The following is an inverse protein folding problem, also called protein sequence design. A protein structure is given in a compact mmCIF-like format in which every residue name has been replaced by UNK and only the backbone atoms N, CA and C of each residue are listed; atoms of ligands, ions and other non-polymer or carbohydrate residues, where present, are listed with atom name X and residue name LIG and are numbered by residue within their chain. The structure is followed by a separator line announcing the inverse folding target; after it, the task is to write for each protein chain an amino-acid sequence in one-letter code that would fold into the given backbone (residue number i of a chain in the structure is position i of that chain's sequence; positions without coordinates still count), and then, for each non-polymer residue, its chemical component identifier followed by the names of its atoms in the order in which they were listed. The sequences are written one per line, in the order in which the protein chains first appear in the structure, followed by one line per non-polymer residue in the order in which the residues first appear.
data_IF_715959282118
#
_entry.id   IF_715959282118
#
_cell.length_a   1.000
_cell.length_b   1.000
_cell.length_c   1.000
_cell.angle_alpha   90.00
_cell.angle_beta   90.00
_cell.angle_gamma   90.00
#
_symmetry.space_group_name_H-M   'P 1'
#
loop_
_entity.id
_entity.type
_entity.pdbx_description
1 polymer ?
#
# COMPACT_ATOMS: atom_id res chain seq x y z
N UNK A 1 15.04 -15.00 31.24
CA UNK A 1 14.53 -13.41 31.80
C UNK A 1 14.39 -12.77 31.07
N UNK A 2 13.28 -12.22 30.68
CA UNK A 2 12.59 -11.49 29.41
C UNK A 2 12.72 -9.73 30.39
N UNK A 3 13.48 -9.60 29.90
CA UNK A 3 13.40 -8.05 30.47
C UNK A 3 12.27 -6.55 29.51
N UNK A 4 11.69 -6.35 31.14
CA UNK A 4 10.59 -5.42 30.42
C UNK A 4 10.81 -4.44 29.51
N UNK A 5 9.90 -4.27 28.42
CA UNK A 5 10.03 -3.95 27.71
C UNK A 5 10.17 -2.15 28.04
N UNK A 6 10.99 -1.01 27.53
CA UNK A 6 11.30 0.27 28.37
C UNK A 6 9.23 0.82 27.48
N UNK A 7 9.06 2.01 28.60
CA UNK A 7 8.22 2.65 28.76
C UNK A 7 8.26 3.94 27.43
N UNK A 8 9.36 3.75 27.07
CA UNK A 8 9.72 5.08 25.49
C UNK A 8 9.96 4.37 24.38
N UNK A 9 10.15 4.82 23.22
CA UNK A 9 10.42 5.07 21.35
C UNK A 9 10.77 3.19 21.54
N UNK A 10 10.14 2.60 20.98
CA UNK A 10 10.10 1.04 20.36
C UNK A 10 11.38 0.66 19.35
N UNK A 11 11.98 1.88 18.92
CA UNK A 11 13.09 1.34 18.01
C UNK A 11 14.75 0.67 18.43
N UNK A 12 14.55 -0.38 17.67
CA UNK A 12 16.15 -1.16 17.89
C UNK A 12 16.95 -0.61 17.94
N UNK A 13 17.11 0.57 16.54
CA UNK A 13 18.14 1.21 16.26
C UNK A 13 17.96 3.08 15.75
N UNK A 14 18.40 3.34 15.39
CA UNK A 14 18.47 4.88 14.79
C UNK A 14 17.62 4.74 13.19
N UNK A 15 18.29 3.81 12.69
CA UNK A 15 17.20 3.32 11.48
C UNK A 15 16.31 2.87 11.50
N UNK A 16 16.03 1.86 12.77
CA UNK A 16 14.07 1.21 12.85
C UNK A 16 13.60 2.94 13.08
N UNK A 17 14.14 3.79 13.53
CA UNK A 17 13.51 5.21 13.37
C UNK A 17 13.00 5.87 12.48
N UNK A 18 14.35 6.16 11.79
CA UNK A 18 14.33 7.26 10.74
C UNK A 18 13.42 6.37 9.35
N UNK A 19 13.30 5.27 9.61
CA UNK A 19 12.31 4.48 8.67
C UNK A 19 10.59 4.51 9.06
N UNK A 20 10.69 4.27 10.14
CA UNK A 20 8.92 4.94 10.83
C UNK A 20 8.60 6.44 10.59
N UNK A 21 9.67 7.10 10.71
CA UNK A 21 9.40 8.31 10.78
C UNK A 21 9.14 8.90 8.89
N UNK A 22 10.36 8.17 8.07
CA UNK A 22 9.70 8.17 6.83
C UNK A 22 8.39 8.00 6.15
N UNK A 23 8.04 6.67 6.92
CA UNK A 23 6.66 6.32 6.24
C UNK A 23 5.60 6.53 7.06
N UNK A 24 5.58 7.51 8.24
CA UNK A 24 4.50 8.16 9.00
C UNK A 24 4.64 9.30 7.90
N UNK A 25 5.55 9.88 7.62
CA UNK A 25 5.38 11.11 6.67
C UNK A 25 5.15 10.82 5.64
N UNK A 26 5.24 9.76 4.54
CA UNK A 26 4.30 9.56 3.60
C UNK A 26 2.93 9.00 4.10
N UNK A 27 2.33 8.31 4.46
CA UNK A 27 0.99 8.35 5.27
C UNK A 27 -0.01 9.48 5.66
N UNK A 28 1.32 10.33 6.36
CA UNK A 28 0.27 11.99 6.33
C UNK A 28 0.13 12.68 5.16
N UNK A 29 0.97 12.87 4.48
CA UNK A 29 1.00 13.37 3.01
C UNK A 29 0.41 12.80 2.36
N UNK A 30 -0.38 11.83 2.19
CA UNK A 30 -1.63 11.08 1.41
C UNK A 30 -0.93 10.99 0.15
N UNK A 31 -1.82 11.33 -1.00
CA UNK A 31 -1.31 10.98 -2.61
C UNK A 31 -0.35 12.06 -2.78
N UNK A 32 0.77 11.25 -3.22
CA UNK A 32 2.12 12.14 -3.66
C UNK A 32 2.40 11.53 -5.23
N UNK A 33 2.97 12.49 -5.72
CA UNK A 33 3.70 12.31 -6.80
C UNK A 33 4.83 11.25 -7.49
N UNK A 34 4.60 10.36 -8.37
CA UNK A 34 5.27 8.95 -8.75
C UNK A 34 6.87 10.14 -9.14
N UNK A 35 7.82 9.48 -8.68
CA UNK A 35 9.23 10.23 -9.62
C UNK A 35 8.98 9.80 -10.94
N UNK A 36 9.79 10.81 -11.51
CA UNK A 36 9.87 10.99 -12.85
C UNK A 36 9.82 9.75 -13.74
N UNK A 37 10.93 8.87 -13.46
CA UNK A 37 10.91 7.83 -14.38
C UNK A 37 10.16 6.83 -14.00
N UNK A 38 9.36 6.58 -13.43
CA UNK A 38 8.48 5.46 -12.89
C UNK A 38 7.06 6.35 -13.83
N UNK A 39 6.63 7.27 -13.86
CA UNK A 39 5.90 7.99 -14.80
C UNK A 39 6.22 7.68 -15.93
N UNK A 40 7.57 8.06 -16.75
CA UNK A 40 7.77 7.89 -17.71
C UNK A 40 7.96 6.57 -18.35
N UNK A 41 8.28 5.33 -17.04
CA UNK A 41 8.09 3.77 -17.48
C UNK A 41 6.43 3.66 -17.47
N UNK A 42 5.50 4.18 -16.97
CA UNK A 42 4.26 4.01 -17.04
C UNK A 42 3.39 4.38 -18.65
N UNK A 43 3.89 5.81 -18.62
CA UNK A 43 3.57 6.55 -20.54
C UNK A 43 4.00 5.50 -21.35
N UNK A 44 5.02 4.88 -21.40
CA UNK A 44 5.81 3.98 -22.43
C UNK A 44 4.92 2.31 -22.23
N UNK A 45 4.83 2.16 -21.25
CA UNK A 45 3.91 0.65 -21.05
C UNK A 45 2.20 1.50 -21.74
N UNK A 46 1.78 2.56 -21.58
CA UNK A 46 0.21 2.88 -22.51
C UNK A 46 0.39 3.05 -23.84
N UNK A 47 1.57 3.62 -24.20
CA UNK A 47 2.07 4.06 -25.60
C UNK A 47 2.09 2.85 -26.22
N UNK A 48 2.70 1.45 -25.64
CA UNK A 48 3.23 0.44 -26.39
C UNK A 48 1.90 -0.73 -26.36
N UNK A 49 0.72 -0.05 -25.59
CA UNK A 49 -0.85 -1.08 -25.87
C UNK A 49 -2.09 -0.22 -26.37
N UNK A 50 -1.42 1.33 -26.98
CA UNK A 50 -2.03 2.11 -27.80
C UNK A 50 -2.66 2.69 -26.79
N UNK A 51 -2.86 2.79 -25.52
CA UNK A 51 -3.76 3.63 -24.73
C UNK A 51 -3.63 4.94 -24.46
N UNK A 52 -2.83 5.35 -25.30
CA UNK A 52 -1.92 6.86 -25.23
C UNK A 52 -2.79 8.02 -25.25
N UNK A 53 -3.54 8.38 -24.34
CA UNK A 53 -4.29 9.90 -24.43
C UNK A 53 -4.06 10.75 -24.60
N UNK A 54 -3.21 11.40 -24.71
CA UNK A 54 -2.14 12.39 -25.54
C UNK A 54 -2.18 13.76 -24.20
N UNK A 55 -2.78 13.64 -22.95
CA UNK A 55 -2.43 13.66 -21.95
C UNK A 55 -1.50 13.46 -21.01
N UNK A 56 -0.89 14.59 -20.15
CA UNK A 56 -0.29 13.50 -18.94
C UNK A 56 -0.90 12.76 -17.78
N UNK A 57 -0.84 11.99 -17.62
CA UNK A 57 -2.06 11.80 -16.28
C UNK A 57 -0.91 11.83 -14.99
N UNK A 58 -1.89 12.84 -14.10
CA UNK A 58 -2.18 12.71 -12.72
C UNK A 58 -2.00 11.71 -12.16
N UNK A 59 -0.42 11.01 -12.03
CA UNK A 59 -0.48 9.60 -11.48
C UNK A 59 0.27 10.02 -10.41
N UNK A 60 -0.50 9.90 -8.93
CA UNK A 60 -0.25 9.43 -7.76
C UNK A 60 -0.19 8.08 -6.96
N UNK A 61 0.86 8.06 -5.92
CA UNK A 61 0.65 6.83 -4.88
C UNK A 61 0.77 7.01 -3.69
N UNK A 62 -0.34 6.17 -2.86
CA UNK A 62 -0.29 6.50 -1.36
C UNK A 62 0.29 5.14 -0.84
N UNK A 63 0.39 5.64 0.99
CA UNK A 63 0.09 4.18 1.40
C UNK A 63 -0.37 4.40 2.14
N UNK A 64 -1.66 3.33 2.33
CA UNK A 64 -2.37 2.48 3.05
C UNK A 64 -2.18 1.77 3.91
N UNK A 65 -2.76 2.15 5.23
CA UNK A 65 -2.50 1.33 6.25
C UNK A 65 -3.19 0.76 6.48
N UNK A 66 -3.65 -0.54 6.87
CA UNK A 66 -4.90 -1.24 7.62
C UNK A 66 -5.35 -1.01 8.80
N UNK A 67 -4.61 -0.83 9.77
CA UNK A 67 -4.68 -0.17 11.14
C UNK A 67 -4.38 1.08 11.74
N UNK A 68 -5.90 1.55 12.86
CA UNK A 68 -6.25 2.84 13.20
C UNK A 68 -5.96 4.30 12.46
N UNK A 69 -5.34 4.50 11.70
CA UNK A 69 -4.41 5.78 11.30
C UNK A 69 -5.27 6.44 10.52
N UNK A 70 -5.90 5.85 9.67
CA UNK A 70 -7.00 7.03 8.83
C UNK A 70 -8.16 6.52 8.25
N UNK A 71 -9.37 7.67 8.31
CA UNK A 71 -10.42 7.54 8.11
C UNK A 71 -11.76 6.87 7.20
N UNK A 72 -12.40 6.70 7.31
CA UNK A 72 -13.38 5.96 6.15
C UNK A 72 -13.26 5.78 5.14
N UNK A 73 -12.27 6.53 4.47
CA UNK A 73 -11.54 6.75 3.19
C UNK A 73 -10.77 5.13 3.03
N UNK A 74 -10.12 5.34 3.92
CA UNK A 74 -8.75 3.60 3.63
C UNK A 74 -9.81 2.74 3.81
N UNK A 75 -10.91 2.29 4.30
CA UNK A 75 -11.69 1.06 4.31
C UNK A 75 -12.46 1.21 3.61
N UNK A 76 -12.86 2.26 2.69
CA UNK A 76 -13.42 2.17 1.14
C UNK A 76 -12.20 1.85 0.18
N UNK A 77 -11.16 2.13 0.17
CA UNK A 77 -9.92 1.84 -0.58
C UNK A 77 -9.54 0.73 -0.84
N UNK A 78 -9.09 0.13 0.73
CA UNK A 78 -8.89 -1.44 1.04
C UNK A 78 -10.11 -2.34 0.86
N UNK A 79 -11.41 -1.77 0.47
CA UNK A 79 -12.15 -2.90 0.09
C UNK A 79 -12.27 -2.37 -1.78
N UNK A 80 -11.97 -1.65 -1.77
CA UNK A 80 -12.02 -2.23 -3.74
C UNK A 80 -10.30 -3.14 -4.20
N UNK A 81 -9.32 -3.15 -3.28
CA UNK A 81 -8.57 -3.41 -3.82
C UNK A 81 -8.27 -5.26 -3.93
N UNK A 82 -9.56 -5.20 -3.00
CA UNK A 82 -9.39 -6.97 -2.97
C UNK A 82 -10.54 -7.21 -4.21
N UNK A 83 -11.08 -6.54 -4.97
CA UNK A 83 -12.07 -6.35 -6.57
C UNK A 83 -10.61 -6.60 -7.41
N UNK A 84 -9.84 -5.58 -7.24
CA UNK A 84 -9.02 -5.82 -8.12
C UNK A 84 -8.02 -6.86 -8.34
N UNK A 85 -7.62 -7.59 -7.04
CA UNK A 85 -6.73 -8.73 -6.98
C UNK A 85 -7.99 -9.65 -7.26
N UNK A 86 -9.36 -9.85 -7.37
CA UNK A 86 -9.70 -11.08 -7.86
C UNK A 86 -9.96 -10.44 -9.28
N UNK A 87 -9.54 -9.80 -10.06
CA UNK A 87 -9.96 -9.43 -11.19
C UNK A 87 -8.62 -9.94 -12.42
N UNK A 88 -7.60 -9.98 -11.22
CA UNK A 88 -6.28 -10.66 -11.88
C UNK A 88 -5.89 -12.05 -11.41
N UNK A 89 -6.09 -12.60 -9.78
CA UNK A 89 -6.10 -13.91 -9.43
C UNK A 89 -7.14 -15.03 -8.72
N UNK A 90 -6.73 -15.92 -8.81
CA UNK A 90 -8.18 -16.81 -8.09
C UNK A 90 -8.08 -16.16 -6.37
N UNK A 91 -8.87 -16.92 -6.07
CA UNK A 91 -8.71 -16.92 -4.31
C UNK A 91 -7.84 -17.77 -4.08
N UNK A 92 -6.87 -17.12 -3.19
CA UNK A 92 -5.94 -18.13 -2.34
C UNK A 92 -6.52 -18.93 -0.73
N UNK A 93 -6.83 -19.96 -1.66
CA UNK A 93 -7.76 -20.51 -0.93
C UNK A 93 -6.63 -21.41 0.55
N UNK A 94 -7.53 -21.07 1.90
CA UNK A 94 -6.93 -22.01 3.04
C UNK A 94 -7.22 -23.27 2.73
N UNK A 95 -6.07 -24.37 3.47
CA UNK A 95 -6.01 -25.69 3.07
C UNK A 95 -7.38 -26.11 4.04
N UNK A 96 -7.52 -25.78 5.24
CA UNK A 96 -8.43 -26.48 6.15
C UNK A 96 -9.39 -25.72 5.74
N UNK A 97 -9.78 -24.23 6.05
CA UNK A 97 -10.88 -22.99 5.65
C UNK A 97 -12.00 -23.86 4.32
N UNK A 98 -10.48 -23.42 3.46
CA UNK A 98 -11.38 -23.15 2.11
C UNK A 98 -11.72 -21.93 1.73
N UNK A 99 -11.11 -20.91 2.80
CA UNK A 99 -12.24 -19.39 2.47
C UNK A 99 -11.07 -18.79 2.10
N UNK A 100 -11.25 -17.72 1.29
CA UNK A 100 -10.53 -16.91 0.46
C UNK A 100 -9.70 -15.97 1.15
N UNK A 101 -7.91 -16.23 1.26
CA UNK A 101 -7.10 -15.49 2.14
C UNK A 101 -7.24 -13.78 1.73
N UNK A 102 -7.62 -13.29 0.22
CA UNK A 102 -7.38 -11.94 -0.04
C UNK A 102 -7.87 -11.60 0.52
N UNK A 103 -9.19 -11.46 1.21
CA UNK A 103 -9.89 -9.92 1.67
C UNK A 103 -8.62 -10.07 3.81
N UNK A 104 -8.06 -11.20 4.15
CA UNK A 104 -7.39 -10.74 5.26
C UNK A 104 -5.65 -10.50 4.90
N UNK A 105 -5.47 -11.13 4.50
CA UNK A 105 -4.17 -10.34 3.51
C UNK A 105 -4.15 -9.09 3.53
N UNK A 106 -5.27 -8.38 2.69
CA UNK A 106 -5.29 -7.09 2.53
C UNK A 106 -5.35 -6.17 4.04
N UNK A 107 -6.02 -6.78 5.07
CA UNK A 107 -6.42 -6.22 6.34
C UNK A 107 -5.32 -6.41 7.23
N UNK A 108 -4.15 -7.32 7.16
CA UNK A 108 -3.43 -7.31 8.08
C UNK A 108 -3.41 -8.15 9.73
#
# INVERSE_FOLDING_TARGET
DFKRLPEEDWFCTVDCKRIHEAISNVVLAGAIQLRQSDLDLIRRKRSDKGLDTGTDPDLRWRLLLSSNWNGEDCKLLLGKVVDIFHESFAPIQDVTMKEDLIPQMIKG
#
